data_IF_719829256952
#
_entry.id   IF_719829256952
#
_cell.length_a   1.000
_cell.length_b   1.000
_cell.length_c   1.000
_cell.angle_alpha   90.00
_cell.angle_beta   90.00
_cell.angle_gamma   90.00
#
_symmetry.space_group_name_H-M   'P 1'
#
loop_
_entity.id
_entity.type
_entity.pdbx_description
1 polymer ?
#
# COMPACT_ATOMS: atom_id res chain seq x y z
N UNK A 1 7.93 -25.52 -17.45
CA UNK A 1 8.00 -24.38 -17.41
C UNK A 1 6.25 -24.25 -17.53
N UNK A 2 5.86 -23.86 -16.12
CA UNK A 2 4.60 -23.96 -16.44
C UNK A 2 4.20 -22.43 -16.24
N UNK A 3 2.94 -22.02 -17.52
CA UNK A 3 2.86 -20.83 -17.70
C UNK A 3 2.13 -20.43 -16.61
N UNK A 4 2.99 -19.45 -15.81
CA UNK A 4 2.22 -18.83 -14.62
C UNK A 4 0.64 -18.24 -14.92
N UNK A 5 -0.48 -18.57 -14.79
CA UNK A 5 -1.68 -18.13 -15.04
C UNK A 5 -1.92 -16.87 -14.47
N UNK A 6 -2.29 -15.64 -14.80
CA UNK A 6 -2.27 -14.55 -14.84
C UNK A 6 -3.21 -14.34 -13.30
N UNK A 7 -3.69 -13.74 -12.95
CA UNK A 7 -4.83 -13.35 -11.84
C UNK A 7 -5.44 -11.99 -12.15
N UNK A 8 -6.53 -12.36 -11.47
CA UNK A 8 -7.22 -10.37 -11.84
C UNK A 8 -7.39 -9.75 -10.76
N UNK A 9 -6.55 -10.27 -10.05
CA UNK A 9 -6.90 -9.83 -8.82
C UNK A 9 -5.47 -9.74 -7.39
N UNK A 10 -5.14 -8.98 -6.46
CA UNK A 10 -3.99 -9.06 -5.91
C UNK A 10 -4.35 -8.33 -4.46
N UNK A 11 -4.55 -8.86 -3.61
CA UNK A 11 -4.53 -8.09 -1.93
C UNK A 11 -2.95 -8.05 -1.39
N UNK A 12 -3.24 -7.37 -1.18
CA UNK A 12 -1.92 -6.78 -0.29
C UNK A 12 -2.33 -6.03 1.27
N UNK A 13 -2.20 -7.15 2.64
CA UNK A 13 -1.79 -6.11 3.71
C UNK A 13 -0.38 -5.88 4.82
N UNK A 14 -0.72 -4.68 5.02
CA UNK A 14 0.54 -3.96 5.84
C UNK A 14 0.09 -3.87 6.82
N UNK A 15 0.97 -4.19 7.79
CA UNK A 15 0.56 -4.91 9.31
C UNK A 15 1.59 -4.39 10.37
N UNK A 16 1.39 -3.53 11.22
CA UNK A 16 2.23 -2.54 12.02
C UNK A 16 1.75 -1.87 12.58
N UNK A 17 2.85 -1.12 12.98
CA UNK A 17 2.87 0.47 13.90
C UNK A 17 3.01 1.59 12.88
N UNK A 18 3.56 1.41 12.01
CA UNK A 18 4.44 3.13 11.24
C UNK A 18 4.69 2.54 10.53
N UNK A 19 4.27 3.46 9.05
CA UNK A 19 4.55 3.18 7.47
C UNK A 19 3.48 1.82 7.14
N UNK A 20 2.12 1.80 7.74
CA UNK A 20 1.34 0.73 7.08
C UNK A 20 -0.01 1.97 6.68
N UNK A 21 -0.36 2.75 6.84
CA UNK A 21 -1.10 3.44 6.43
C UNK A 21 -0.96 4.03 5.02
N UNK A 22 0.39 4.75 5.16
CA UNK A 22 0.95 5.54 3.67
C UNK A 22 1.51 4.59 2.70
N UNK A 23 2.14 3.24 3.37
CA UNK A 23 2.53 1.80 2.21
C UNK A 23 1.10 1.94 1.59
N UNK A 24 0.01 1.59 2.03
CA UNK A 24 -1.37 1.16 1.51
C UNK A 24 -1.69 2.13 0.51
N UNK A 25 -1.80 3.26 1.00
CA UNK A 25 -2.14 4.45 0.29
C UNK A 25 -1.65 4.71 -0.92
N UNK A 26 -0.08 4.44 -0.54
CA UNK A 26 0.56 4.65 -2.00
C UNK A 26 0.60 4.10 -3.21
N UNK A 27 0.44 2.64 -2.50
CA UNK A 27 0.09 1.27 -3.72
C UNK A 27 -1.28 2.07 -4.14
N UNK A 28 -2.05 1.41 -3.62
CA UNK A 28 -3.88 2.01 -3.54
C UNK A 28 -3.76 3.35 -4.90
N UNK A 29 -3.19 4.22 -4.49
CA UNK A 29 -3.34 5.64 -5.60
C UNK A 29 -2.32 5.41 -6.62
N UNK A 30 -1.40 4.71 -6.84
CA UNK A 30 -0.36 4.00 -7.91
C UNK A 30 -1.54 3.34 -8.73
N UNK A 31 -1.88 2.29 -8.11
CA UNK A 31 -3.00 1.24 -8.60
C UNK A 31 -3.84 1.96 -9.08
N UNK A 32 -4.70 2.64 -8.97
CA UNK A 32 -5.98 3.41 -9.37
C UNK A 32 -5.04 4.39 -10.72
N UNK A 33 -4.13 5.07 -10.50
CA UNK A 33 -3.69 5.89 -11.86
C UNK A 33 -3.10 4.92 -12.91
N UNK A 34 -2.69 3.67 -12.92
CA UNK A 34 -1.95 2.80 -13.42
C UNK A 34 -3.61 2.21 -14.17
N UNK A 35 -4.65 2.59 -13.69
CA UNK A 35 -6.49 1.67 -14.35
C UNK A 35 -6.58 0.66 -13.75
N UNK A 36 -5.97 0.24 -12.57
CA UNK A 36 -6.96 -0.84 -12.10
C UNK A 36 -8.13 -0.23 -10.65
N UNK A 37 -9.17 -0.80 -10.54
CA UNK A 37 -9.72 -0.74 -9.79
C UNK A 37 -9.68 -1.39 -8.06
N UNK A 38 -9.61 -0.23 -7.52
CA UNK A 38 -9.01 -0.52 -5.81
C UNK A 38 -10.27 -0.10 -4.83
N UNK A 39 -9.90 -1.08 -4.00
CA UNK A 39 -10.59 -1.13 -2.50
C UNK A 39 -9.60 -1.30 -1.72
N UNK A 40 -9.84 0.11 -0.61
CA UNK A 40 -8.59 0.10 0.92
C UNK A 40 -9.84 -0.21 2.00
N UNK A 41 -9.08 -1.05 3.00
CA UNK A 41 -9.67 -1.01 4.15
C UNK A 41 -8.73 -0.73 5.35
N UNK A 42 -8.81 0.03 6.52
CA UNK A 42 -7.88 0.18 7.40
C UNK A 42 -8.23 0.15 8.54
N UNK A 43 -7.83 -0.77 9.15
CA UNK A 43 -8.28 -0.93 11.17
C UNK A 43 -7.55 -0.09 11.80
N UNK A 44 -8.22 0.52 12.79
CA UNK A 44 -7.31 1.56 13.82
C UNK A 44 -7.32 0.94 14.93
N UNK A 45 -6.97 0.97 16.10
CA UNK A 45 -7.33 0.60 17.27
C UNK A 45 -7.47 1.72 18.66
N UNK A 46 -8.35 0.64 19.46
CA UNK A 46 -9.34 2.03 20.03
C UNK A 46 -8.63 2.94 20.99
N UNK A 47 -7.27 2.58 20.90
CA UNK A 47 -6.30 3.28 21.88
C UNK A 47 -5.87 4.37 21.28
N UNK A 48 -5.89 5.30 22.02
CA UNK A 48 -5.70 7.01 21.55
C UNK A 48 -3.65 7.29 21.06
N UNK A 49 -3.54 6.75 21.13
CA UNK A 49 -1.68 6.29 20.96
C UNK A 49 -1.45 4.88 21.09
N UNK A 50 -1.05 4.58 20.04
CA UNK A 50 0.09 3.41 19.25
C UNK A 50 -1.23 2.01 19.32
N UNK A 51 -0.33 0.91 18.68
CA UNK A 51 -1.21 -0.01 18.71
C UNK A 51 -0.79 -0.86 17.27
N UNK A 52 -1.33 -2.11 17.36
CA UNK A 52 -1.18 -2.77 15.87
C UNK A 52 -2.23 -1.96 14.84
N UNK A 53 -1.71 -1.29 13.66
CA UNK A 53 -2.68 -0.88 12.91
C UNK A 53 -2.49 -2.02 11.32
N UNK A 54 -3.93 -2.73 10.50
CA UNK A 54 -3.49 -3.40 9.43
C UNK A 54 -3.96 -2.14 8.50
N UNK A 55 -3.38 -2.46 7.08
CA UNK A 55 -4.34 -1.57 5.94
C UNK A 55 -4.25 -2.55 5.04
N UNK A 56 -5.58 -2.59 4.47
CA UNK A 56 -5.55 -4.09 3.12
C UNK A 56 -5.55 -3.43 1.35
N UNK A 57 -4.91 -3.03 0.83
CA UNK A 57 -5.22 -3.44 -0.29
C UNK A 57 -5.62 -4.32 -1.39
N UNK A 58 -6.78 -4.62 -2.20
CA UNK A 58 -7.58 -5.03 -2.41
C UNK A 58 -7.23 -4.06 -4.28
N UNK A 59 -6.53 -4.98 -5.18
CA UNK A 59 -6.19 -4.45 -6.42
C UNK A 59 -6.74 -5.29 -7.60
N UNK A 60 -7.84 -5.13 -8.40
CA UNK A 60 -8.53 -5.73 -9.54
C UNK A 60 -8.54 -5.27 -10.84
N UNK A 61 -8.51 -5.61 -12.00
CA UNK A 61 -8.85 -4.95 -13.35
C UNK A 61 -10.26 -5.30 -13.69
N UNK A 62 -11.33 -6.06 -12.66
CA UNK A 62 -13.35 -5.61 -12.55
C UNK A 62 -13.03 -5.05 -11.56
N UNK A 63 -14.21 -4.20 -11.37
CA UNK A 63 -14.74 -3.11 -10.21
C UNK A 63 -14.73 -4.24 -9.27
N UNK A 64 -13.71 -4.34 -8.01
CA UNK A 64 -14.25 -4.88 -6.58
C UNK A 64 -15.15 -3.54 -5.45
N UNK A 65 -16.07 -4.25 -4.70
CA UNK A 65 -16.70 -3.97 -3.68
C UNK A 65 -16.22 -4.21 -2.35
N UNK A 66 -15.33 -5.20 -2.46
CA UNK A 66 -14.66 -6.13 -1.37
C UNK A 66 -13.28 -5.83 -1.02
N UNK A 67 -12.46 -5.83 0.37
CA UNK A 67 -11.31 -5.55 0.25
C UNK A 67 -10.65 -6.99 0.65
N UNK A 68 -11.36 -7.90 0.30
CA UNK A 68 -10.78 -9.07 -0.01
C UNK A 68 -10.69 -9.97 1.55
N UNK A 69 -10.68 -11.15 1.74
CA UNK A 69 -10.51 -12.26 2.88
C UNK A 69 -8.92 -12.96 3.19
N UNK A 70 -8.58 -13.21 2.04
CA UNK A 70 -7.50 -14.06 1.93
C UNK A 70 -6.47 -13.08 1.18
N UNK A 71 -4.99 -13.20 1.45
CA UNK A 71 -4.18 -12.31 1.55
C UNK A 71 -2.93 -12.83 0.84
N UNK A 72 -2.48 -12.39 -0.63
CA UNK A 72 -1.22 -12.75 -1.65
C UNK A 72 -0.01 -12.33 -0.88
N UNK A 73 -0.17 -10.96 -0.72
CA UNK A 73 0.94 -10.29 -0.10
C UNK A 73 0.90 -10.00 1.30
N UNK A 74 1.80 -10.48 2.33
CA UNK A 74 1.83 -9.53 3.65
C UNK A 74 2.98 -8.35 4.18
N UNK A 75 2.55 -7.88 4.29
CA UNK A 75 4.08 -7.23 4.77
C UNK A 75 4.16 -6.06 6.46
N UNK A 76 4.92 -7.20 6.72
CA UNK A 76 5.01 -7.08 8.28
C UNK A 76 6.50 -5.77 8.69
N UNK A 77 5.83 -4.77 9.20
CA UNK A 77 6.38 -3.84 9.58
C UNK A 77 7.48 -4.23 11.27
N UNK A 78 6.22 -4.92 12.06
CA UNK A 78 6.81 -5.28 12.82
C UNK A 78 6.32 -6.80 13.45
N UNK A 79 7.02 -7.54 14.45
CA UNK A 79 6.53 -8.76 14.67
C UNK A 79 5.29 -9.46 15.54
N UNK A 80 4.80 -7.91 16.01
CA UNK A 80 2.71 -8.19 16.24
C UNK A 80 2.14 -8.13 14.78
N UNK A 81 3.10 -7.42 14.05
CA UNK A 81 1.97 -7.28 12.61
C UNK A 81 1.87 -8.34 11.77
N UNK A 82 3.28 -9.63 12.35
CA UNK A 82 3.76 -10.49 11.89
C UNK A 82 2.29 -11.84 12.11
N UNK A 83 3.09 -12.01 13.21
CA UNK A 83 1.83 -12.52 14.45
C UNK A 83 0.21 -13.32 14.23
N UNK A 84 -0.33 -11.76 14.03
CA UNK A 84 -1.50 -11.27 13.80
C UNK A 84 -2.28 -11.64 12.43
N UNK A 85 -1.64 -11.85 11.40
CA UNK A 85 -1.59 -11.70 10.61
C UNK A 85 -1.22 -12.67 9.54
N UNK A 86 -0.13 -13.88 9.58
CA UNK A 86 0.43 -14.20 8.84
C UNK A 86 -0.48 -15.40 8.66
N UNK A 87 -1.73 -16.16 9.26
CA UNK A 87 -2.40 -17.14 9.00
C UNK A 87 -4.01 -16.57 8.22
N UNK A 88 -3.70 -15.31 7.37
CA UNK A 88 -4.28 -14.91 6.44
C UNK A 88 -3.99 -14.87 5.49
N UNK A 89 -2.77 -15.70 4.95
CA UNK A 89 -2.15 -15.47 3.45
C UNK A 89 -2.71 -17.21 2.99
N UNK A 90 -3.08 -16.78 1.36
CA UNK A 90 -3.26 -17.77 1.17
C UNK A 90 -1.84 -19.05 1.17
N UNK A 91 -2.15 -20.19 0.41
CA UNK A 91 -1.39 -21.33 0.44
C UNK A 91 -0.11 -20.74 -0.09
N UNK A 92 0.31 -19.77 -1.65
CA UNK A 92 1.25 -19.86 -2.63
C UNK A 92 1.33 -18.40 -2.11
N UNK A 93 0.78 -17.31 -0.79
CA UNK A 93 1.00 -15.58 -0.64
C UNK A 93 2.71 -15.55 -0.03
N UNK A 94 2.96 -14.44 0.28
CA UNK A 94 4.45 -14.27 0.22
C UNK A 94 4.53 -13.00 1.02
N UNK A 95 5.01 -13.27 2.31
CA UNK A 95 5.35 -12.48 3.37
C UNK A 95 6.80 -11.67 3.25
N UNK A 96 6.39 -10.49 3.22
CA UNK A 96 7.62 -9.21 3.03
C UNK A 96 7.55 -9.06 4.97
N UNK A 97 9.22 -9.28 5.33
CA UNK A 97 9.14 -8.28 6.75
C UNK A 97 9.98 -7.82 6.95
N UNK A 98 10.17 -6.82 7.85
CA UNK A 98 10.84 -6.08 8.45
C UNK A 98 12.08 -6.65 9.38
N UNK A 99 13.79 -7.08 8.42
CA UNK A 99 14.42 -8.21 9.53
C UNK A 99 15.22 -7.13 9.81
N UNK A 100 14.75 -6.04 9.91
CA UNK A 100 15.76 -5.23 11.03
C UNK A 100 15.29 -4.80 12.11
N UNK A 101 14.00 -5.46 12.45
CA UNK A 101 12.80 -5.26 13.82
C UNK A 101 13.04 -6.73 14.13
N UNK A 102 12.83 -7.99 13.63
CA UNK A 102 12.40 -8.79 14.20
C UNK A 102 13.15 -9.80 13.13
N UNK A 103 13.05 -11.61 13.30
CA UNK A 103 13.17 -12.63 12.40
C UNK A 103 12.28 -13.72 12.89
N UNK A 104 11.76 -13.84 12.03
CA UNK A 104 10.21 -15.16 12.22
C UNK A 104 10.76 -16.13 12.38
N UNK A 105 10.39 -17.47 13.47
CA UNK A 105 10.52 -18.40 13.26
C UNK A 105 10.21 -19.08 11.63
N UNK A 106 11.10 -19.21 10.91
CA UNK A 106 11.20 -20.22 10.15
C UNK A 106 10.17 -20.65 8.72
N UNK A 107 9.76 -19.47 8.46
CA UNK A 107 8.37 -19.70 7.51
C UNK A 107 8.57 -19.74 6.17
N UNK A 108 8.77 -21.06 5.76
CA UNK A 108 9.10 -21.24 4.13
C UNK A 108 8.65 -19.92 2.71
N UNK A 109 7.82 -19.18 3.17
CA UNK A 109 7.45 -18.15 2.07
C UNK A 109 7.44 -16.50 2.75
N UNK A 110 8.28 -16.71 3.36
CA UNK A 110 8.94 -15.22 3.83
C UNK A 110 10.11 -14.95 3.60
N UNK A 111 10.89 -13.70 3.13
CA UNK A 111 11.78 -12.89 3.07
C UNK A 111 11.64 -11.37 3.49
N UNK A 112 13.08 -11.83 4.69
CA UNK A 112 13.57 -10.25 5.02
C UNK A 112 14.10 -9.49 4.35
N UNK A 113 13.55 -8.12 4.90
CA UNK A 113 14.42 -6.71 4.43
C UNK A 113 14.30 -6.00 5.03
N UNK A 114 15.84 -5.11 5.46
CA UNK A 114 15.83 -4.46 6.17
C UNK A 114 15.55 -2.80 5.86
N UNK A 115 14.35 -2.75 5.88
CA UNK A 115 13.64 -1.18 5.60
C UNK A 115 14.38 -0.23 5.64
N UNK A 116 14.10 0.22 7.15
CA UNK A 116 15.13 1.25 7.56
C UNK A 116 16.50 1.44 7.13
N UNK A 117 17.37 0.27 7.64
CA UNK A 117 18.59 0.37 6.91
C UNK A 117 18.59 1.14 5.35
N UNK A 118 17.84 -0.07 4.58
CA UNK A 118 18.38 0.51 2.94
C UNK A 118 17.49 1.69 2.97
N UNK A 119 16.46 2.41 3.57
CA UNK A 119 16.04 3.98 3.80
C UNK A 119 17.43 4.47 4.37
N UNK A 120 17.74 4.55 5.24
CA UNK A 120 19.15 5.24 5.11
C UNK A 120 20.24 5.24 4.37
N UNK A 121 20.61 4.30 3.74
CA UNK A 121 21.97 3.97 2.88
C UNK A 121 21.58 4.97 1.58
N UNK A 122 19.86 5.36 1.43
CA UNK A 122 19.37 5.55 -0.23
C UNK A 122 19.62 7.27 0.44
N UNK A 123 19.86 7.88 1.66
CA UNK A 123 20.30 9.16 1.99
C UNK A 123 18.29 9.47 2.23
N UNK A 124 17.61 8.67 2.74
CA UNK A 124 16.21 9.20 3.24
C UNK A 124 16.06 8.12 3.83
N UNK A 125 15.90 8.19 5.62
CA UNK A 125 15.54 7.02 6.70
C UNK A 125 14.04 7.46 6.28
N UNK A 126 12.97 7.70 5.68
CA UNK A 126 11.61 7.72 5.65
C UNK A 126 11.18 7.28 4.93
N UNK A 127 12.15 6.50 3.82
CA UNK A 127 11.87 5.96 2.32
C UNK A 127 11.95 4.71 2.86
N UNK A 128 11.74 4.02 4.12
CA UNK A 128 10.96 2.64 4.18
C UNK A 128 10.17 1.75 3.60
N UNK A 129 9.11 3.13 3.76
CA UNK A 129 7.71 2.30 2.87
C UNK A 129 8.07 2.26 1.38
N UNK A 130 8.68 2.92 0.72
CA UNK A 130 9.35 3.12 -0.57
C UNK A 130 10.34 1.50 -1.20
N UNK A 131 10.98 0.93 0.20
CA UNK A 131 11.47 -0.29 -0.23
C UNK A 131 10.67 -1.17 -0.23
N UNK A 132 9.47 -0.87 0.59
CA UNK A 132 8.50 -1.81 0.78
C UNK A 132 7.60 -2.42 -0.90
N UNK A 133 7.45 -1.11 -1.19
CA UNK A 133 5.93 -0.80 -2.19
C UNK A 133 7.18 -1.41 -3.72
N UNK A 134 8.70 -0.95 -3.22
CA UNK A 134 9.11 -1.46 -4.27
C UNK A 134 9.63 -2.94 -4.93
N UNK A 135 9.49 -3.83 -3.57
CA UNK A 135 10.31 -5.14 -3.37
C UNK A 135 8.34 -5.96 -3.57
N UNK A 136 7.09 -5.16 -3.70
CA UNK A 136 6.00 -5.84 -4.12
C UNK A 136 5.91 -5.76 -5.44
N UNK A 137 6.44 -4.79 -6.38
CA UNK A 137 6.08 -4.68 -7.88
C UNK A 137 6.83 -5.74 -8.68
N UNK A 138 7.84 -6.85 -8.30
CA UNK A 138 8.44 -7.41 -9.23
C UNK A 138 7.50 -9.31 -8.83
N UNK A 139 7.13 -9.29 -7.51
CA UNK A 139 5.92 -10.15 -6.72
C UNK A 139 4.85 -10.53 -7.86
N UNK A 140 4.38 -9.54 -8.01
CA UNK A 140 3.34 -9.89 -9.01
C UNK A 140 3.09 -9.25 -10.33
N UNK A 141 4.19 -8.79 -11.23
CA UNK A 141 4.25 -8.01 -12.03
C UNK A 141 4.06 -6.43 -11.80
N UNK A 142 3.73 -5.71 -10.85
CA UNK A 142 2.87 -4.80 -10.94
C UNK A 142 4.13 -3.85 -11.56
N UNK A 143 4.00 -2.69 -12.30
CA UNK A 143 4.37 -1.58 -12.75
C UNK A 143 5.41 -0.60 -11.36
N UNK A 144 6.66 -0.83 -11.55
CA UNK A 144 7.19 -0.34 -11.39
C UNK A 144 7.63 1.01 -11.09
N UNK A 145 7.65 1.46 -12.74
CA UNK A 145 7.59 2.75 -12.83
C UNK A 145 6.43 3.39 -12.67
N UNK A 146 5.18 2.77 -12.44
CA UNK A 146 4.30 3.41 -12.42
C UNK A 146 4.25 4.20 -10.55
N UNK A 147 4.91 3.38 -10.02
CA UNK A 147 5.43 3.90 -8.70
C UNK A 147 6.32 5.44 -8.96
N UNK A 148 7.13 5.02 -9.45
CA UNK A 148 8.42 5.99 -9.32
C UNK A 148 7.87 7.10 -9.83
N UNK A 149 6.58 7.04 -11.06
CA UNK A 149 5.70 8.54 -11.40
C UNK A 149 5.15 9.14 -10.28
N UNK A 150 4.41 7.89 -9.26
CA UNK A 150 3.79 8.51 -8.10
C UNK A 150 4.66 9.26 -7.33
N UNK A 151 6.22 8.59 -6.78
CA UNK A 151 6.68 9.14 -6.39
C UNK A 151 7.42 10.77 -6.95
N UNK A 152 7.48 10.81 -7.90
CA UNK A 152 7.48 12.35 -8.68
C UNK A 152 6.46 13.50 -8.69
N UNK A 153 5.31 12.67 -8.64
CA UNK A 153 3.88 13.65 -8.32
C UNK A 153 4.14 14.35 -7.02
N UNK A 154 4.34 13.25 -5.90
CA UNK A 154 3.97 13.52 -4.72
C UNK A 154 5.14 14.57 -4.52
N UNK A 155 6.23 14.27 -4.40
CA UNK A 155 7.37 14.70 -3.89
C UNK A 155 7.68 15.98 -4.77
N UNK A 156 7.57 16.14 -5.68
CA UNK A 156 7.83 17.80 -6.78
C UNK A 156 6.85 18.60 -6.33
N UNK A 157 7.17 19.87 -5.18
CA UNK A 157 6.18 20.48 -4.63
C UNK A 157 6.85 22.29 -4.96
N UNK A 158 7.51 22.18 -5.67
CA UNK A 158 8.38 23.34 -6.24
C UNK A 158 9.49 24.03 -5.08
N UNK A 159 9.68 23.12 -4.17
CA UNK A 159 10.18 23.17 -2.62
C UNK A 159 12.24 22.92 -2.96
N UNK A 160 13.19 23.93 -2.59
CA UNK A 160 14.36 23.19 -2.47
C UNK A 160 14.71 21.63 -1.73
N UNK A 161 15.10 20.77 -2.73
CA UNK A 161 15.40 19.67 -2.11
C UNK A 161 14.82 18.30 -2.77
N UNK A 162 13.26 18.82 -3.20
CA UNK A 162 12.78 18.09 -3.71
C UNK A 162 13.22 16.65 -4.63
N UNK A 163 13.83 17.33 -5.23
CA UNK A 163 14.84 17.16 -6.50
C UNK A 163 15.49 15.32 -5.78
N UNK A 164 16.38 15.80 -3.98
CA UNK A 164 16.60 14.99 -4.17
C UNK A 164 15.97 13.95 -3.00
N UNK A 165 14.69 14.30 -2.29
CA UNK A 165 13.63 13.30 -2.10
C UNK A 165 13.21 12.55 -3.26
N UNK A 166 12.89 12.88 -4.35
CA UNK A 166 12.50 12.26 -5.42
C UNK A 166 13.11 11.07 -5.87
N UNK A 167 14.75 11.51 -5.90
CA UNK A 167 16.01 10.96 -6.33
C UNK A 167 16.25 9.49 -5.33
N UNK A 168 16.03 9.90 -3.99
CA UNK A 168 16.06 8.67 -2.87
C UNK A 168 15.01 7.63 -2.87
N UNK A 169 13.78 8.39 -2.93
CA UNK A 169 12.45 7.43 -2.85
C UNK A 169 12.56 7.00 -4.04
N UNK A 170 12.74 7.18 -5.57
CA UNK A 170 13.07 6.32 -6.40
C UNK A 170 14.31 5.02 -6.52
N UNK A 171 15.14 5.58 -5.57
CA UNK A 171 16.29 4.79 -5.52
C UNK A 171 15.91 3.75 -4.33
N UNK A 172 15.09 3.89 -3.44
CA UNK A 172 14.52 3.18 -2.61
C UNK A 172 13.45 1.79 -3.07
N UNK A 173 12.49 2.56 -4.07
CA UNK A 173 11.98 1.72 -4.32
C UNK A 173 12.78 0.49 -5.38
N UNK A 174 14.01 1.14 -6.16
CA UNK A 174 14.83 -0.28 -7.12
C UNK A 174 15.29 -1.30 -5.76
N UNK A 175 15.68 -0.79 -5.08
CA UNK A 175 16.62 -1.31 -3.99
C UNK A 175 15.49 -2.91 -3.29
N UNK A 176 14.52 -2.07 -2.97
CA UNK A 176 12.94 -3.45 -2.96
C UNK A 176 12.99 -4.00 -3.64
N UNK A 177 12.73 -3.61 -5.18
CA UNK A 177 12.46 -4.80 -6.19
C UNK A 177 13.68 -5.14 -6.46
N UNK A 178 14.99 -5.38 -6.56
CA UNK A 178 16.38 -6.04 -6.66
C UNK A 178 15.94 -6.92 -5.42
N UNK A 179 15.59 -6.64 -4.20
CA UNK A 179 15.57 -7.57 -3.09
C UNK A 179 15.45 -8.75 -3.28
N UNK A 180 13.60 -8.25 -3.78
CA UNK A 180 12.47 -9.80 -4.08
C UNK A 180 12.67 -10.16 -5.55
N UNK A 181 13.74 -9.89 -6.47
CA UNK A 181 13.96 -10.62 -7.54
C UNK A 181 14.77 -11.30 -7.02
N UNK A 182 16.12 -11.25 -6.13
CA UNK A 182 16.45 -11.79 -5.45
C UNK A 182 16.88 -12.86 -4.62
N UNK A 183 15.24 -13.05 -3.85
CA UNK A 183 14.83 -13.70 -2.86
C UNK A 183 14.05 -14.88 -3.99
N UNK A 184 13.71 -14.71 -4.81
CA UNK A 184 13.01 -15.99 -5.75
C UNK A 184 11.25 -16.43 -5.48
N UNK A 185 11.09 -15.66 -5.36
CA UNK A 185 9.54 -15.53 -4.62
C UNK A 185 8.66 -14.87 -5.96
N UNK A 186 7.52 -15.65 -5.88
CA UNK A 186 6.77 -15.22 -7.65
C UNK A 186 5.74 -15.32 -6.93
N UNK A 187 4.53 -13.89 -7.41
CA UNK A 187 3.16 -14.63 -7.27
C UNK A 187 2.51 -14.77 -8.62
N UNK A 188 1.12 -15.04 -8.70
CA UNK A 188 1.00 -15.21 -9.88
C UNK A 188 1.03 -13.68 -10.68
N UNK A 189 1.42 -13.75 -11.42
CA UNK A 189 1.13 -12.24 -12.35
C UNK A 189 -0.22 -11.43 -12.83
N UNK A 190 -0.16 -10.27 -11.90
CA UNK A 190 -1.43 -9.10 -11.85
C UNK A 190 -1.67 -9.28 -13.46
N UNK A 191 -2.66 -9.64 -14.21
CA UNK A 191 -3.34 -8.68 -15.44
C UNK A 191 -3.17 -7.69 -15.88
N UNK A 192 -3.36 -7.28 -16.76
CA UNK A 192 -3.39 -5.65 -17.36
C UNK A 192 -4.40 -5.37 -17.26
N UNK A 193 -4.81 -3.97 -16.51
CA UNK A 193 -6.12 -2.98 -16.34
C UNK A 193 -7.05 -3.32 -17.19
N UNK A 194 -8.13 -3.45 -16.67
CA UNK A 194 -9.28 -3.25 -18.35
C UNK A 194 -9.91 -2.17 -17.63
N UNK A 195 -9.16 -0.47 -18.77
CA UNK A 195 -9.39 0.52 -18.25
C UNK A 195 -10.73 1.20 -18.86
N UNK A 196 -12.13 1.42 -18.22
CA UNK A 196 -13.59 1.83 -18.72
C UNK A 196 -13.36 2.41 -19.63
N UNK A 197 -14.22 3.76 -20.48
CA UNK A 197 -14.24 4.53 -21.46
C UNK A 197 -14.78 5.41 -20.79
N UNK A 198 -14.91 5.67 -19.49
CA UNK A 198 -15.36 6.79 -18.44
C UNK A 198 -14.51 6.85 -17.49
N UNK A 199 -14.26 8.64 -17.20
CA UNK A 199 -13.38 8.77 -15.94
C UNK A 199 -13.69 8.17 -14.80
N UNK A 200 -12.60 7.50 -13.53
CA UNK A 200 -12.91 6.97 -12.18
C UNK A 200 -11.54 7.72 -11.15
N UNK A 201 -12.27 8.29 -10.15
CA UNK A 201 -11.67 8.76 -9.26
C UNK A 201 -11.62 7.60 -7.92
N UNK A 202 -10.42 7.61 -7.43
CA UNK A 202 -10.27 7.13 -6.52
C UNK A 202 -10.47 8.10 -4.84
N UNK A 203 -11.38 7.53 -4.15
CA UNK A 203 -12.42 8.34 -3.19
C UNK A 203 -12.27 7.93 -2.17
N UNK A 204 -12.02 8.52 -0.78
CA UNK A 204 -12.33 7.96 1.04
C UNK A 204 -14.12 7.64 0.96
N UNK A 205 -14.24 6.92 1.60
CA UNK A 205 -15.74 7.18 1.83
C UNK A 205 -16.46 8.27 2.56
N UNK A 206 -15.40 8.81 3.53
CA UNK A 206 -16.08 10.04 4.20
C UNK A 206 -16.00 11.39 2.71
N UNK A 207 -15.07 11.41 2.14
CA UNK A 207 -15.18 12.51 0.74
C UNK A 207 -15.83 12.18 0.12
N UNK A 208 -16.50 10.71 -0.28
CA UNK A 208 -18.10 10.89 -0.98
C UNK A 208 -18.94 10.63 -0.18
N UNK A 209 -19.43 10.71 1.12
CA UNK A 209 -20.25 11.24 1.91
C UNK A 209 -20.19 12.60 2.26
N UNK A 210 -19.44 13.41 1.90
CA UNK A 210 -19.75 14.99 2.42
C UNK A 210 -20.06 15.20 0.71
N UNK A 211 -19.16 14.94 -0.55
CA UNK A 211 -19.73 15.38 -2.21
C UNK A 211 -20.91 14.84 -2.15
N UNK A 212 -21.34 14.25 -2.09
CA UNK A 212 -23.39 13.61 -1.59
C UNK A 212 -24.20 14.53 -1.01
N UNK A 213 -23.91 14.66 -0.31
CA UNK A 213 -24.36 15.67 1.15
C UNK A 213 -24.05 17.22 0.11
N UNK A 214 -23.14 17.69 -0.10
CA UNK A 214 -23.65 18.87 -0.75
C UNK A 214 -24.08 18.91 -2.34
N UNK A 215 -23.83 17.99 -2.95
CA UNK A 215 -24.89 17.69 -4.43
C UNK A 215 -26.01 17.41 -3.86
N UNK A 216 -26.57 17.04 -2.70
CA UNK A 216 -27.75 16.95 -2.17
C UNK A 216 -28.53 17.69 -2.09
N UNK A 217 -27.56 19.36 -1.74
CA UNK A 217 -28.29 20.57 -1.03
C UNK A 217 -28.50 20.75 -0.17
N UNK A 218 -27.16 20.19 1.14
CA UNK A 218 -27.18 20.45 2.51
C UNK A 218 -26.53 21.90 2.86
N UNK A 219 -27.41 22.29 3.24
CA UNK A 219 -27.10 24.08 3.79
C UNK A 219 -26.27 24.11 4.99
N UNK A 220 -26.18 23.37 5.75
CA UNK A 220 -25.78 23.18 7.22
C UNK A 220 -25.00 22.18 7.48
N UNK A 221 -23.64 21.98 8.24
CA UNK A 221 -23.33 20.63 8.55
C UNK A 221 -22.43 21.23 9.80
N UNK A 222 -22.88 20.28 11.05
CA UNK A 222 -22.15 20.27 12.55
C UNK A 222 -21.39 19.50 12.53
N UNK A 223 -19.85 18.93 13.06
CA UNK A 223 -19.33 17.96 13.30
C UNK A 223 -18.36 18.10 14.76
N UNK A 224 -18.28 17.05 15.01
CA UNK A 224 -17.11 17.07 16.38
C UNK A 224 -15.86 16.40 15.90
N UNK A 225 -14.49 16.57 15.97
CA UNK A 225 -13.50 16.07 15.31
C UNK A 225 -13.33 15.15 15.86
N UNK A 226 -13.47 14.04 15.45
CA UNK A 226 -13.51 12.42 16.62
C UNK A 226 -12.96 11.59 15.10
N UNK A 227 -12.41 11.07 15.57
CA UNK A 227 -11.58 9.71 14.14
C UNK A 227 -12.78 8.72 13.96
N UNK A 228 -13.22 8.25 12.77
CA UNK A 228 -12.56 8.42 12.25
C UNK A 228 -13.26 9.72 11.13
N UNK A 229 -14.09 9.76 11.76
CA UNK A 229 -15.23 11.08 10.96
C UNK A 229 -14.93 12.42 10.47
N UNK A 230 -13.75 12.93 11.36
CA UNK A 230 -13.07 14.35 11.40
C UNK A 230 -12.82 14.52 9.81
N UNK A 231 -12.20 13.45 9.03
CA UNK A 231 -12.02 14.13 7.49
C UNK A 231 -13.01 14.51 7.07
N UNK A 232 -14.69 14.14 6.90
CA UNK A 232 -15.60 14.55 6.62
C UNK A 232 -16.34 16.15 6.86
N UNK A 233 -15.57 16.16 8.19
CA UNK A 233 -15.51 17.92 8.70
C UNK A 233 -14.65 18.93 7.84
N UNK A 234 -13.26 17.96 7.40
CA UNK A 234 -12.63 18.82 6.32
C UNK A 234 -12.95 18.90 4.92
N UNK A 235 -13.95 18.27 4.49
CA UNK A 235 -14.24 18.10 3.31
C UNK A 235 -15.86 18.92 3.09
N UNK A 236 -15.96 19.79 4.28
CA UNK A 236 -17.38 20.06 4.64
C UNK A 236 -16.87 21.80 4.29
N UNK A 237 -15.58 22.34 4.68
CA UNK A 237 -15.17 22.96 5.33
C UNK A 237 -14.37 24.36 3.79
#
# INVERSE_FOLDING_TARGET
>A
MEELLGTTDLVVRFAGEAGVVTSAESLAATAAQAGYHVQTYATFPSQILGGPVHTQVHISTSPTLSDGDDVDVLVAFSEDGFNNHKDSLVPDGVIIYNSGEFDPPGDSNSFGLPFDDIAKEVGNARASNMVVLGAIAPLANFPLEALKEYVTKRFTRGRPGDEQIVEANSLALDRGAEAAEKSGFHLAELDPPIRPDYEQIMISGNAAIALGAVQGGLDFYAGYPISPATTVLVWME
#
